data_IF_880213489402
#
_entry.id   IF_880213489402
#
_cell.length_a   1.000
_cell.length_b   1.000
_cell.length_c   1.000
_cell.angle_alpha   90.00
_cell.angle_beta   90.00
_cell.angle_gamma   90.00
#
_symmetry.space_group_name_H-M   'P 1'
#
loop_
_entity.id
_entity.type
_entity.pdbx_description
1 polymer ?
#
# COMPACT_ATOMS: atom_id res chain seq x y z
N UNK A 1 -9.02 -17.75 22.40
CA UNK A 1 -9.13 -16.69 21.90
C UNK A 1 -9.14 -16.96 20.17
N UNK A 2 -10.47 -16.69 19.41
CA UNK A 2 -10.62 -16.67 18.26
C UNK A 2 -10.08 -16.29 17.01
N UNK A 3 -9.45 -16.80 16.01
CA UNK A 3 -8.76 -16.29 14.77
C UNK A 3 -9.26 -15.20 14.49
N UNK A 4 -8.36 -14.49 13.85
CA UNK A 4 -8.77 -13.02 13.20
C UNK A 4 -8.24 -13.03 11.99
N UNK A 5 -9.29 -12.67 11.05
CA UNK A 5 -9.48 -12.47 9.55
C UNK A 5 -8.46 -11.10 9.51
N UNK A 6 -8.05 -12.13 7.80
CA UNK A 6 -7.18 -10.79 7.10
C UNK A 6 -7.92 -9.45 7.35
N UNK A 7 -7.49 -7.92 7.45
CA UNK A 7 -8.78 -6.79 7.15
C UNK A 7 -8.85 -6.45 5.57
N UNK A 8 -7.36 -6.68 4.88
CA UNK A 8 -7.75 -6.83 3.59
C UNK A 8 -8.44 -7.86 2.68
N UNK A 9 -8.94 -8.53 3.44
CA UNK A 9 -9.77 -9.59 2.98
C UNK A 9 -10.97 -9.58 3.24
N UNK A 10 -11.15 -9.11 4.26
CA UNK A 10 -12.07 -8.79 5.27
C UNK A 10 -13.17 -7.65 4.27
N UNK A 11 -12.65 -6.77 3.48
CA UNK A 11 -12.96 -5.43 2.77
C UNK A 11 -13.26 -5.53 1.52
N UNK A 12 -12.21 -6.51 0.65
CA UNK A 12 -12.11 -6.69 -0.53
C UNK A 12 -12.83 -7.27 -0.88
N UNK A 13 -13.85 -6.29 -2.26
CA UNK A 13 -15.05 -6.41 -3.05
C UNK A 13 -16.55 -5.77 -2.09
N UNK A 14 -16.54 -5.11 -0.80
CA UNK A 14 -16.86 -4.68 -0.62
C UNK A 14 -16.81 -2.84 -0.29
N UNK A 15 -16.01 -3.03 0.33
CA UNK A 15 -15.09 -1.12 0.82
C UNK A 15 -14.06 -1.09 -0.17
N UNK A 16 -13.14 -2.18 -0.44
CA UNK A 16 -11.72 -2.02 -1.37
C UNK A 16 -11.77 -2.18 -3.11
N UNK A 17 -11.95 -1.61 -3.73
CA UNK A 17 -11.18 -2.91 -4.74
C UNK A 17 -10.58 -3.99 -5.09
N UNK A 18 -10.50 -4.37 -5.88
CA UNK A 18 -9.55 -5.65 -6.05
C UNK A 18 -8.37 -4.93 -6.69
N UNK A 19 -6.78 -5.53 -6.10
CA UNK A 19 -5.73 -5.42 -7.01
C UNK A 19 -5.18 -6.12 -8.21
N UNK A 20 -5.95 -6.65 -8.81
CA UNK A 20 -6.19 -7.12 -10.42
C UNK A 20 -7.69 -7.14 -10.55
N UNK A 21 -8.15 -6.85 -11.63
CA UNK A 21 -9.12 -6.17 -12.51
C UNK A 21 -9.09 -6.48 -13.75
N UNK A 22 -9.21 -7.91 -14.09
CA UNK A 22 -9.82 -8.51 -15.21
C UNK A 22 -10.52 -10.17 -15.01
N UNK A 23 -10.77 -10.16 -16.07
CA UNK A 23 -11.38 -11.70 -16.21
C UNK A 23 -11.00 -12.57 -17.31
N UNK A 24 -11.22 -14.03 -17.28
CA UNK A 24 -10.95 -14.87 -18.14
C UNK A 24 -11.11 -16.22 -17.83
N UNK A 25 -11.50 -16.94 -19.39
CA UNK A 25 -11.79 -18.26 -18.90
C UNK A 25 -11.15 -19.02 -18.03
N UNK A 26 -11.45 -20.20 -17.13
CA UNK A 26 -10.94 -21.34 -16.84
C UNK A 26 -9.60 -21.21 -17.14
N UNK A 27 -9.62 -21.83 -18.24
CA UNK A 27 -8.52 -22.37 -18.87
C UNK A 27 -7.22 -21.93 -19.08
N UNK A 28 -7.28 -20.31 -19.36
CA UNK A 28 -6.43 -18.75 -19.36
C UNK A 28 -6.44 -18.90 -17.84
N UNK A 29 -6.83 -19.06 -16.97
CA UNK A 29 -7.02 -18.14 -15.82
C UNK A 29 -5.68 -18.19 -14.90
N UNK A 30 -5.05 -19.41 -15.15
CA UNK A 30 -3.88 -20.27 -14.57
C UNK A 30 -2.68 -19.08 -14.92
N UNK A 31 -2.52 -19.32 -16.09
CA UNK A 31 -1.68 -18.52 -16.86
C UNK A 31 -1.16 -17.20 -16.87
N UNK A 32 -2.47 -16.74 -16.48
CA UNK A 32 -2.74 -15.04 -16.74
C UNK A 32 -2.68 -14.44 -14.80
N UNK A 33 -2.93 -15.34 -14.13
CA UNK A 33 -2.43 -14.80 -12.69
C UNK A 33 -0.95 -15.38 -12.44
N UNK A 34 -0.47 -16.13 -12.62
CA UNK A 34 1.03 -16.35 -12.80
C UNK A 34 1.75 -15.67 -13.28
N UNK A 35 1.23 -14.94 -14.35
CA UNK A 35 2.12 -13.21 -15.02
C UNK A 35 1.85 -12.35 -14.14
N UNK A 36 0.95 -12.21 -13.15
CA UNK A 36 0.21 -10.84 -12.35
C UNK A 36 1.45 -11.27 -11.12
N UNK A 37 1.79 -12.35 -10.85
CA UNK A 37 2.66 -12.72 -9.79
C UNK A 37 3.86 -12.57 -10.24
N UNK A 38 4.34 -12.66 -11.08
CA UNK A 38 5.96 -12.09 -11.75
C UNK A 38 6.08 -10.99 -11.72
N UNK A 39 4.85 -10.11 -12.87
CA UNK A 39 4.95 -8.73 -12.53
C UNK A 39 5.14 -8.41 -10.95
N UNK A 40 4.49 -8.72 -10.30
CA UNK A 40 4.41 -8.10 -8.78
C UNK A 40 5.53 -8.31 -8.04
N UNK A 41 6.38 -9.86 -8.37
CA UNK A 41 7.28 -9.31 -7.70
C UNK A 41 8.59 -9.26 -8.45
N UNK A 42 8.52 -9.18 -9.72
CA UNK A 42 9.84 -8.58 -10.61
C UNK A 42 9.83 -6.86 -9.87
N UNK A 43 8.56 -6.01 -9.76
CA UNK A 43 8.17 -4.73 -9.47
C UNK A 43 8.82 -4.67 -8.17
N UNK A 44 8.75 -5.18 -7.46
CA UNK A 44 9.26 -5.44 -5.93
C UNK A 44 10.94 -5.84 -5.68
N UNK A 45 11.08 -6.62 -6.48
CA UNK A 45 12.61 -6.88 -6.56
C UNK A 45 13.21 -5.73 -6.93
N UNK A 46 12.79 -5.13 -8.01
CA UNK A 46 13.63 -3.67 -9.07
C UNK A 46 14.22 -2.99 -8.71
N UNK A 47 12.67 -2.33 -7.93
CA UNK A 47 12.53 -1.17 -7.65
C UNK A 47 12.45 -1.23 -6.02
N UNK A 48 13.02 -1.79 -5.12
CA UNK A 48 13.07 -1.62 -3.79
C UNK A 48 12.95 -0.33 -2.97
N UNK A 49 13.96 0.61 -3.51
CA UNK A 49 14.21 1.95 -3.45
C UNK A 49 12.96 2.84 -3.75
N UNK A 50 12.07 2.71 -4.25
CA UNK A 50 11.08 3.22 -4.66
C UNK A 50 9.86 3.73 -4.30
N UNK A 51 10.11 2.32 -3.02
CA UNK A 51 8.89 2.57 -1.87
C UNK A 51 7.67 1.99 -2.32
N UNK A 52 7.52 0.90 -3.21
CA UNK A 52 6.12 0.54 -3.91
C UNK A 52 4.95 0.36 -2.74
N UNK A 53 3.88 1.27 -3.03
CA UNK A 53 2.85 0.42 -1.33
C UNK A 53 2.14 -0.41 -2.51
N UNK A 54 1.22 -0.29 -3.34
CA UNK A 54 0.61 -1.33 -4.22
C UNK A 54 0.87 -1.51 -5.95
N UNK A 55 0.60 -2.62 -6.09
CA UNK A 55 0.72 -3.07 -7.82
C UNK A 55 -0.63 -3.42 -8.30
N UNK A 56 -1.41 -2.28 -8.86
CA UNK A 56 -2.69 -3.28 -9.46
C UNK A 56 -2.42 -3.35 -11.08
N UNK A 57 -2.85 -4.20 -11.73
CA UNK A 57 -3.11 -4.55 -13.09
C UNK A 57 -4.64 -4.70 -13.70
N UNK A 58 -4.58 -3.86 -14.55
CA UNK A 58 -6.21 -4.22 -15.37
C UNK A 58 -5.57 -5.01 -16.98
N UNK A 59 -6.05 -5.89 -17.37
CA UNK A 59 -5.96 -6.14 -18.04
C UNK A 59 -7.14 -5.87 -19.44
N UNK A 60 -6.68 -6.16 -20.62
CA UNK A 60 -8.18 -5.85 -21.71
C UNK A 60 -7.52 -7.42 -23.03
N UNK A 61 -7.72 -7.06 -23.74
CA UNK A 61 -7.14 -8.30 -24.87
C UNK A 61 -5.97 -8.62 -25.08
N UNK A 62 -5.82 -7.46 -25.06
CA UNK A 62 -4.69 -6.84 -26.12
C UNK A 62 -3.21 -6.17 -25.65
N UNK A 63 -3.94 -5.74 -24.16
CA UNK A 63 -2.67 -4.77 -23.51
C UNK A 63 -3.23 -5.28 -21.97
N UNK A 64 -2.04 -5.07 -20.71
CA UNK A 64 -1.91 -5.49 -19.51
C UNK A 64 -1.54 -3.55 -19.26
N UNK A 65 -2.53 -3.34 -18.31
CA UNK A 65 -2.29 -2.06 -17.61
C UNK A 65 -1.49 -2.23 -16.26
N UNK A 66 -0.21 -1.79 -15.81
CA UNK A 66 0.03 -1.87 -14.26
C UNK A 66 0.06 -0.67 -13.99
N UNK A 67 -0.38 -0.18 -13.05
CA UNK A 67 -1.22 1.10 -12.56
C UNK A 67 0.05 0.63 -10.84
N UNK A 68 1.15 1.55 -10.97
CA UNK A 68 1.96 1.72 -9.62
C UNK A 68 1.68 2.76 -8.51
N UNK A 69 1.41 2.16 -7.12
CA UNK A 69 1.33 2.97 -6.16
C UNK A 69 2.70 3.08 -5.82
N UNK A 70 3.58 4.69 -5.48
CA UNK A 70 5.03 4.78 -5.32
C UNK A 70 4.79 6.10 -4.76
N UNK A 71 5.98 6.17 -3.34
CA UNK A 71 6.19 6.88 -2.71
C UNK A 71 7.31 8.35 -3.00
N UNK A 72 7.94 7.32 -4.07
CA UNK A 72 9.34 7.57 -4.72
C UNK A 72 8.96 7.47 -6.52
N UNK A 73 8.38 8.44 -7.12
CA UNK A 73 7.85 7.82 -8.47
C UNK A 73 9.21 8.44 -9.16
N UNK A 74 10.04 9.28 -9.04
CA UNK A 74 11.10 9.95 -9.50
C UNK A 74 12.22 8.62 -9.92
N UNK A 75 12.25 7.64 -9.05
CA UNK A 75 12.91 6.43 -9.03
C UNK A 75 12.88 5.48 -10.30
N UNK A 76 11.57 5.66 -10.51
CA UNK A 76 10.92 4.40 -11.53
C UNK A 76 10.62 5.45 -12.53
N UNK A 77 10.76 6.64 -12.56
CA UNK A 77 10.77 7.53 -13.69
C UNK A 77 11.78 8.04 -14.87
N UNK A 78 12.62 8.11 -13.51
CA UNK A 78 13.93 8.35 -14.06
C UNK A 78 14.96 9.68 -14.91
N UNK A 79 15.28 9.87 -15.33
CA UNK A 79 15.75 10.99 -16.27
C UNK A 79 15.17 11.05 -17.26
N UNK A 80 14.44 11.70 -17.84
CA UNK A 80 13.67 12.07 -19.16
C UNK A 80 12.77 11.20 -19.46
N UNK A 81 12.36 10.40 -18.36
CA UNK A 81 11.26 8.72 -18.68
C UNK A 81 12.34 7.72 -19.13
N UNK A 82 13.45 7.72 -19.62
CA UNK A 82 14.22 6.38 -20.06
C UNK A 82 14.06 5.01 -18.95
N UNK A 83 13.98 5.28 -18.17
CA UNK A 83 13.58 4.07 -16.89
C UNK A 83 12.67 3.53 -17.12
N UNK A 84 11.14 4.29 -17.40
CA UNK A 84 10.03 4.08 -17.69
C UNK A 84 10.26 2.93 -18.71
N UNK A 85 10.32 3.31 -20.09
CA UNK A 85 10.58 2.86 -21.63
C UNK A 85 11.06 1.63 -21.28
N UNK A 86 12.12 1.51 -20.75
CA UNK A 86 13.22 0.60 -20.42
C UNK A 86 11.92 -0.10 -19.37
N UNK A 87 11.43 0.13 -17.97
CA UNK A 87 10.79 -1.01 -17.31
C UNK A 87 9.64 -1.41 -18.57
N UNK A 88 8.46 -0.69 -19.73
CA UNK A 88 7.70 -1.22 -20.11
C UNK A 88 8.66 -2.43 -21.18
N UNK A 89 9.25 -2.22 -21.74
CA UNK A 89 9.97 -2.77 -22.52
C UNK A 89 10.23 -4.62 -21.96
N UNK A 90 11.14 -4.46 -20.68
CA UNK A 90 11.05 -5.52 -19.81
C UNK A 90 10.10 -6.23 -19.64
N UNK A 91 9.02 -5.48 -19.11
CA UNK A 91 7.37 -5.92 -18.77
C UNK A 91 7.13 -6.51 -20.14
N UNK A 92 7.11 -6.38 -21.24
CA UNK A 92 6.79 -6.53 -22.35
C UNK A 92 7.44 -8.08 -23.40
N UNK A 93 8.41 -7.86 -22.61
CA UNK A 93 9.44 -9.46 -22.81
C UNK A 93 9.18 -10.13 -21.92
N UNK A 94 8.98 -10.05 -20.35
CA UNK A 94 8.06 -11.20 -19.67
C UNK A 94 6.86 -11.83 -19.52
N UNK A 95 6.07 -10.38 -20.37
CA UNK A 95 4.53 -10.88 -20.62
C UNK A 95 4.30 -11.44 -21.66
N UNK A 96 4.93 -10.86 -22.72
CA UNK A 96 4.71 -11.28 -24.36
C UNK A 96 3.62 -10.43 -25.00
N UNK A 97 3.29 -9.57 -24.15
CA UNK A 97 2.10 -8.47 -24.52
C UNK A 97 2.40 -7.10 -24.29
N UNK A 98 1.63 -6.65 -25.06
CA UNK A 98 1.52 -4.72 -24.86
C UNK A 98 1.21 -4.85 -23.26
N UNK A 99 2.32 -3.69 -22.79
CA UNK A 99 2.27 -3.13 -21.15
C UNK A 99 2.57 -1.79 -21.37
N UNK A 100 1.39 -1.38 -21.02
CA UNK A 100 1.22 0.08 -20.22
C UNK A 100 1.26 0.22 -18.87
N UNK A 101 2.26 1.32 -18.75
CA UNK A 101 2.96 1.41 -17.14
C UNK A 101 2.26 2.99 -16.73
N UNK A 102 1.73 3.05 -15.60
CA UNK A 102 0.98 4.05 -15.00
C UNK A 102 1.98 4.17 -13.51
N UNK A 103 2.61 5.13 -13.09
CA UNK A 103 2.73 5.90 -12.18
C UNK A 103 1.98 6.75 -11.41
N UNK A 104 1.61 6.55 -10.15
CA UNK A 104 0.45 7.06 -9.38
C UNK A 104 1.62 7.35 -8.15
N UNK A 105 1.42 9.24 -7.30
CA UNK A 105 2.46 9.34 -6.67
C UNK A 105 1.62 9.09 -5.26
N UNK A 106 2.37 8.40 -4.08
CA UNK A 106 1.47 8.67 -2.85
C UNK A 106 1.90 9.97 -1.95
N UNK A 107 0.85 10.61 -2.05
CA UNK A 107 1.06 12.01 -0.97
C UNK A 107 1.18 11.62 0.65
N UNK A 108 0.95 10.86 0.96
CA UNK A 108 1.00 10.52 2.68
C UNK A 108 1.60 9.01 2.68
N UNK A 109 2.72 8.88 2.69
CA UNK A 109 3.33 7.29 2.73
C UNK A 109 3.26 6.78 4.30
N UNK A 110 3.39 7.92 5.01
CA UNK A 110 3.69 7.11 6.26
C UNK A 110 2.55 6.67 7.05
N UNK A 111 1.36 6.70 5.87
CA UNK A 111 -0.01 6.30 6.44
C UNK A 111 -0.58 4.73 5.64
N UNK A 112 0.67 4.55 4.55
CA UNK A 112 0.96 3.32 3.85
C UNK A 112 0.82 2.41 4.79
N UNK A 113 0.29 1.29 5.59
CA UNK A 113 0.81 -0.09 5.88
C UNK A 113 1.90 -0.63 5.59
N UNK A 114 1.94 -0.82 4.17
CA UNK A 114 3.14 -1.77 3.58
C UNK A 114 4.25 -0.82 3.44
N UNK A 115 4.63 0.65 3.30
CA UNK A 115 5.38 1.00 3.08
C UNK A 115 6.01 0.77 4.70
N UNK A 116 5.61 1.90 5.90
CA UNK A 116 5.51 1.76 7.23
C UNK A 116 6.48 -0.17 7.67
N UNK A 117 5.75 -1.01 7.09
CA UNK A 117 6.57 -1.98 7.35
C UNK A 117 7.38 -2.57 6.86
N UNK A 118 8.17 -1.84 5.35
CA UNK A 118 9.12 -2.17 5.06
C UNK A 118 10.21 -1.42 5.52
N UNK A 119 9.91 -0.20 5.90
CA UNK A 119 10.57 0.82 6.92
C UNK A 119 10.87 0.29 8.11
N UNK A 120 10.11 -0.14 8.82
CA UNK A 120 10.25 -1.00 10.07
C UNK A 120 11.53 -2.08 9.85
N UNK A 121 10.94 -3.06 8.67
CA UNK A 121 11.99 -4.26 8.25
C UNK A 121 13.70 -3.85 8.17
N UNK A 122 13.58 -2.70 7.27
CA UNK A 122 14.87 -1.93 7.02
C UNK A 122 16.13 -1.55 8.15
N UNK A 123 15.04 -0.55 9.31
CA UNK A 123 15.79 -0.86 10.31
C UNK A 123 16.01 -1.84 11.27
N UNK A 124 14.98 -2.94 11.31
CA UNK A 124 15.30 -3.99 11.97
C UNK A 124 16.66 -4.71 11.25
N UNK A 125 17.01 -4.97 10.23
CA UNK A 125 17.90 -5.62 9.27
C UNK A 125 19.20 -4.50 9.67
N UNK A 126 19.24 -3.43 10.00
CA UNK A 126 20.28 -2.10 10.07
C UNK A 126 20.61 -2.81 11.76
N UNK A 127 19.97 -3.36 12.33
CA UNK A 127 20.09 -3.68 14.37
C UNK A 127 19.60 -2.78 15.03
N UNK A 128 18.84 -1.87 14.89
CA UNK A 128 18.25 -0.65 14.83
C UNK A 128 17.10 -1.23 16.28
N UNK A 129 17.34 -0.68 17.71
CA UNK A 129 16.60 -1.36 18.98
C UNK A 129 15.17 -0.91 18.68
N UNK A 130 14.53 -2.62 18.64
CA UNK A 130 13.26 -2.84 17.96
C UNK A 130 12.15 -1.85 18.70
N UNK A 131 12.07 -1.58 20.24
CA UNK A 131 10.90 -0.73 20.99
C UNK A 131 11.13 0.50 20.72
N UNK A 132 12.57 1.14 20.36
CA UNK A 132 12.43 2.79 19.84
C UNK A 132 11.99 2.94 17.97
N UNK A 133 12.34 1.89 17.78
CA UNK A 133 11.83 1.78 15.87
C UNK A 133 10.32 1.81 16.21
N UNK A 134 9.74 0.99 17.16
CA UNK A 134 8.05 0.83 17.41
C UNK A 134 7.50 2.11 17.71
N UNK A 135 7.97 2.86 18.74
CA UNK A 135 7.69 3.96 19.25
C UNK A 135 7.39 5.01 18.26
N UNK A 136 8.89 5.43 18.03
CA UNK A 136 8.99 6.81 16.53
C UNK A 136 8.12 6.09 15.55
N UNK A 137 8.28 4.85 14.72
CA UNK A 137 7.09 5.10 13.45
C UNK A 137 5.57 4.87 14.25
N UNK A 138 5.23 4.62 15.28
CA UNK A 138 4.42 4.69 15.88
C UNK A 138 3.61 6.09 15.67
N UNK A 139 4.94 7.07 16.64
CA UNK A 139 4.44 8.59 16.48
C UNK A 139 4.39 9.61 15.09
N UNK A 140 5.18 8.88 13.99
CA UNK A 140 5.53 9.27 12.82
C UNK A 140 3.93 9.21 12.12
N UNK A 141 3.60 7.98 12.30
CA UNK A 141 1.92 7.22 11.49
C UNK A 141 1.26 8.57 12.45
N UNK A 142 1.01 8.18 13.35
CA UNK A 142 0.35 9.38 14.00
C UNK A 142 -0.14 11.14 13.78
N UNK A 143 1.39 11.28 13.40
CA UNK A 143 1.16 12.96 13.41
C UNK A 143 1.05 12.93 11.76
N UNK A 144 1.34 12.22 11.01
CA UNK A 144 0.72 12.19 9.39
C UNK A 144 -0.80 11.90 9.07
N UNK A 145 -1.23 12.05 10.70
CA UNK A 145 -3.15 11.60 10.24
C UNK A 145 -4.05 10.47 10.45
N UNK A 146 -3.02 9.52 11.12
CA UNK A 146 -3.90 7.79 11.28
C UNK A 146 -4.52 8.42 12.20
N UNK A 147 -6.22 7.52 12.28
CA UNK A 147 -6.97 7.42 13.82
C UNK A 147 -6.42 6.81 14.45
N UNK A 148 -5.60 5.93 13.89
CA UNK A 148 -4.81 4.44 14.96
C UNK A 148 -3.84 3.74 14.16
N UNK A 149 -2.89 3.37 14.80
CA UNK A 149 -1.60 2.51 14.19
C UNK A 149 -1.48 1.05 15.24
N UNK A 150 -1.74 0.03 14.85
CA UNK A 150 -1.27 -1.36 15.48
C UNK A 150 0.00 -1.89 14.61
N UNK A 151 1.05 -2.26 15.61
CA UNK A 151 2.38 -2.91 15.36
C UNK A 151 2.47 -4.25 15.58
N UNK A 152 2.39 -4.97 14.81
CA UNK A 152 3.05 -6.39 15.31
C UNK A 152 4.55 -7.05 14.80
N UNK A 153 5.43 -7.56 15.86
CA UNK A 153 7.02 -7.79 15.45
C UNK A 153 6.81 -9.40 16.15
N UNK A 154 7.40 -10.47 15.14
CA UNK A 154 7.19 -11.92 15.77
C UNK A 154 8.57 -12.10 15.33
N UNK A 155 9.17 -13.03 16.08
CA UNK A 155 10.34 -13.45 15.68
C UNK A 155 11.51 -13.19 17.01
N UNK A 156 12.98 -13.74 16.67
CA UNK A 156 13.85 -13.44 17.48
C UNK A 156 14.54 -12.08 17.94
N UNK A 157 13.57 -10.99 18.36
CA UNK A 157 13.53 -9.75 18.84
C UNK A 157 14.80 -9.22 19.65
N UNK A 158 15.80 -8.32 19.21
CA UNK A 158 17.41 -8.10 20.02
C UNK A 158 17.92 -9.49 19.51
N UNK A 159 17.61 -10.55 18.85
CA UNK A 159 18.95 -11.57 18.96
C UNK A 159 18.69 -12.44 19.62
N UNK A 160 17.23 -12.50 20.94
CA UNK A 160 16.97 -13.58 21.72
C UNK A 160 16.83 -14.98 21.44
N UNK A 161 17.04 -15.77 22.17
CA UNK A 161 17.28 -17.23 21.25
C UNK A 161 15.86 -17.64 21.10
N UNK A 162 15.16 -17.62 21.70
CA UNK A 162 13.25 -17.57 21.84
C UNK A 162 12.63 -16.72 21.45
N UNK A 163 11.83 -16.76 20.46
CA UNK A 163 11.06 -16.36 19.82
C UNK A 163 10.02 -15.42 20.20
N UNK A 164 9.69 -14.34 20.14
CA UNK A 164 8.22 -13.96 21.09
C UNK A 164 7.84 -12.63 20.17
N UNK A 165 6.60 -12.42 20.48
CA UNK A 165 5.70 -11.39 19.96
C UNK A 165 5.45 -10.08 20.60
N UNK A 166 5.81 -8.92 20.25
CA UNK A 166 5.58 -7.94 20.81
C UNK A 166 4.56 -7.28 20.05
N UNK A 167 3.62 -5.83 20.54
CA UNK A 167 2.40 -5.15 19.96
C UNK A 167 2.90 -4.27 20.49
N UNK A 168 2.69 -3.00 19.58
CA UNK A 168 2.46 -1.98 20.48
C UNK A 168 1.53 -1.04 19.04
N UNK A 169 0.42 -0.37 20.11
CA UNK A 169 -1.23 0.07 19.62
C UNK A 169 -1.22 1.27 20.06
N UNK A 170 -1.23 2.57 19.17
CA UNK A 170 -1.82 4.00 19.15
C UNK A 170 -3.12 4.30 18.64
N UNK A 171 -4.10 4.79 19.27
CA UNK A 171 -5.31 5.10 18.48
C UNK A 171 -6.52 4.27 18.59
N UNK A 172 -7.34 4.23 17.69
CA UNK A 172 -8.79 3.59 17.93
C UNK A 172 -8.36 2.53 16.28
N UNK A 173 -8.48 1.33 16.71
CA UNK A 173 -8.30 -0.39 15.52
C UNK A 173 -9.29 -1.11 15.89
N UNK A 174 -10.55 -0.59 15.16
CA UNK A 174 -11.60 -1.30 14.55
C UNK A 174 -11.74 -2.44 13.43
N UNK A 175 -11.00 -3.05 13.77
CA UNK A 175 -11.16 -4.47 13.04
C UNK A 175 -12.37 -5.06 12.12
N UNK A 176 -13.14 -4.95 13.49
CA UNK A 176 -14.65 -5.74 12.42
C UNK A 176 -15.10 -4.58 11.97
N UNK A 177 -15.51 -3.75 12.18
CA UNK A 177 -16.01 -2.59 10.86
C UNK A 177 -15.64 -2.62 9.70
N UNK A 178 -16.62 -2.81 9.30
CA UNK A 178 -16.45 -2.87 7.81
C UNK A 178 -16.11 -1.47 6.82
N UNK A 179 -17.18 -0.09 7.48
CA UNK A 179 -16.77 1.20 7.07
C UNK A 179 -15.61 1.68 7.35
N UNK A 180 -14.79 1.05 8.61
CA UNK A 180 -13.08 1.68 9.05
C UNK A 180 -12.63 1.45 7.72
N UNK A 181 -11.64 2.01 7.11
CA UNK A 181 -10.82 2.64 6.13
C UNK A 181 -9.53 1.50 7.11
N UNK A 182 -9.28 0.32 6.72
CA UNK A 182 -7.79 -0.18 7.66
C UNK A 182 -6.74 -0.76 6.75
N UNK A 183 -5.94 -0.42 6.19
CA UNK A 183 -5.09 -0.86 5.52
C UNK A 183 -4.08 -1.49 6.28
N UNK A 184 -3.48 -2.82 5.60
CA UNK A 184 -2.77 -3.83 6.53
C UNK A 184 -1.43 -4.08 5.75
N UNK A 185 -0.29 -4.14 5.91
CA UNK A 185 1.37 -4.31 5.65
C UNK A 185 1.77 -5.44 6.38
N UNK A 186 2.31 -6.49 5.48
CA UNK A 186 3.44 -7.34 5.68
C UNK A 186 4.89 -7.09 5.17
N UNK A 187 5.60 -7.38 6.15
CA UNK A 187 7.76 -7.53 5.65
C UNK A 187 7.86 -8.46 6.70
N UNK A 188 8.70 -8.97 5.80
CA UNK A 188 9.88 -10.26 6.45
C UNK A 188 11.02 -9.18 6.80
N UNK A 189 11.71 -9.01 7.72
CA UNK A 189 13.26 -8.45 8.01
C UNK A 189 14.15 -10.17 8.49
N UNK A 190 14.68 -10.08 7.29
CA UNK A 190 16.06 -11.24 7.58
C UNK A 190 17.05 -10.48 7.94
N UNK A 191 17.30 -11.12 9.49
CA UNK A 191 18.47 -10.56 10.06
C UNK A 191 19.96 -11.70 10.80
N UNK A 192 20.50 -11.24 10.80
CA UNK A 192 21.59 -12.62 10.83
C UNK A 192 21.29 -13.67 12.03
N UNK A 193 20.07 -13.45 13.10
CA UNK A 193 19.56 -14.51 13.42
C UNK A 193 18.26 -15.05 13.40
N UNK A 194 17.68 -14.63 12.12
CA UNK A 194 16.61 -15.04 11.29
C UNK A 194 15.95 -13.91 10.92
N UNK A 195 14.35 -14.63 10.72
CA UNK A 195 13.82 -13.53 10.07
C UNK A 195 12.47 -13.25 11.22
N UNK A 196 12.69 -11.60 10.81
CA UNK A 196 11.43 -11.05 12.21
C UNK A 196 10.03 -11.16 10.87
N UNK A 197 9.09 -11.62 11.10
CA UNK A 197 7.80 -10.89 10.95
C UNK A 197 7.31 -9.34 11.04
N UNK A 198 7.10 -8.34 10.59
CA UNK A 198 6.46 -7.49 10.87
C UNK A 198 4.91 -7.23 9.91
N UNK A 199 4.60 -6.82 10.74
CA UNK A 199 2.58 -6.79 10.30
C UNK A 199 2.28 -5.14 11.30
N UNK A 200 1.68 -4.53 9.75
CA UNK A 200 0.97 -3.23 10.72
C UNK A 200 -0.13 -3.20 10.06
N UNK A 201 -0.93 -2.65 11.01
CA UNK A 201 -2.31 -2.29 10.81
C UNK A 201 -2.24 -0.52 10.75
N UNK A 202 -2.82 -0.23 9.87
CA UNK A 202 -3.51 1.35 10.09
C UNK A 202 -4.30 1.75 9.58
N UNK A 203 -5.38 2.63 10.72
CA UNK A 203 -6.81 3.19 10.57
C UNK A 203 -6.84 4.31 10.11
N UNK A 204 -6.95 4.62 8.63
CA UNK A 204 -7.22 5.68 8.09
C UNK A 204 -8.15 6.88 8.47
N UNK A 205 -9.70 6.06 8.76
CA UNK A 205 -10.63 6.80 9.60
C UNK A 205 -11.72 6.00 8.96
N UNK A 206 -13.01 6.35 8.41
CA UNK A 206 -14.41 5.95 8.07
C UNK A 206 -14.04 6.54 6.83
N UNK A 207 -15.06 5.51 5.70
CA UNK A 207 -15.47 5.51 4.21
C UNK A 207 -16.36 6.56 4.28
N UNK A 208 -17.29 6.73 5.14
CA UNK A 208 -18.34 8.01 5.04
C UNK A 208 -17.99 9.25 5.56
N UNK A 209 -16.96 9.66 6.40
CA UNK A 209 -15.82 10.96 6.41
C UNK A 209 -15.37 11.45 4.87
N UNK A 210 -14.84 10.88 4.34
CA UNK A 210 -14.43 11.18 2.94
C UNK A 210 -15.40 11.42 1.92
N UNK A 211 -16.63 10.75 1.94
CA UNK A 211 -17.32 11.61 0.80
C UNK A 211 -18.11 12.85 1.01
N UNK A 212 -18.66 13.05 2.46
CA UNK A 212 -19.66 14.49 2.90
C UNK A 212 -18.84 15.57 2.29
N UNK A 213 -16.96 15.16 2.76
CA UNK A 213 -15.98 16.28 2.17
C UNK A 213 -15.58 16.44 0.76
N UNK A 214 -16.10 15.69 0.21
CA UNK A 214 -15.77 15.79 -1.76
C UNK A 214 -16.96 16.28 -2.21
N UNK A 215 -17.28 15.87 -1.59
CA UNK A 215 -19.44 16.87 -2.43
C UNK A 215 -19.75 17.78 -1.54
N UNK A 216 -19.46 18.45 -0.45
CA UNK A 216 -19.37 19.69 0.09
C UNK A 216 -18.45 20.75 -0.60
N UNK A 217 -17.34 19.87 -1.27
CA UNK A 217 -16.34 21.40 -2.49
C UNK A 217 -17.05 21.14 -3.46
N UNK A 218 -17.58 19.93 -4.06
CA UNK A 218 -18.04 20.39 -5.28
C UNK A 218 -19.87 21.42 -5.35
N UNK A 219 -20.28 21.77 -3.75
CA UNK A 219 -21.61 22.62 -4.02
C UNK A 219 -21.10 24.30 -3.86
N UNK A 220 -19.78 24.51 -3.89
CA UNK A 220 -20.00 25.88 -3.80
C UNK A 220 -19.62 26.18 -5.32
N UNK A 221 -20.77 26.53 -6.16
CA UNK A 221 -20.89 27.41 -7.34
C UNK A 221 -20.75 28.59 -7.06
N UNK A 222 -19.98 29.85 -7.89
CA UNK A 222 -20.14 31.17 -7.28
C UNK A 222 -21.15 32.02 -7.49
N UNK A 223 -21.83 32.31 -6.50
CA UNK A 223 -22.59 32.86 -6.34
C UNK A 223 -22.97 34.13 -7.73
N UNK A 224 -23.35 34.11 -8.80
CA UNK A 224 -23.39 35.44 -9.51
C UNK A 224 -24.13 36.79 -8.95
N UNK A 225 -23.04 37.76 -8.89
CA UNK A 225 -23.41 39.29 -8.17
C UNK A 225 -25.11 39.48 -8.62
N UNK A 226 -25.89 39.68 -8.31
CA UNK A 226 -26.86 40.58 -8.58
C UNK A 226 -26.92 42.23 -9.18
N UNK A 227 -27.00 42.22 -10.10
CA UNK A 227 -27.49 43.49 -10.87
C UNK A 227 -28.30 44.13 -10.43
N UNK A 228 -27.91 45.72 -9.52
CA UNK A 228 -28.60 46.36 -8.81
C UNK A 228 -29.22 46.90 -10.37
N UNK A 229 -30.53 47.32 -10.68
CA UNK A 229 -30.99 48.37 -11.33
C UNK A 229 -31.20 49.35 -10.35
N UNK A 230 -30.49 50.53 -10.79
CA UNK A 230 -30.80 52.12 -10.52
C UNK A 230 -32.33 52.60 -11.11
N UNK A 231 -33.05 52.65 -10.42
CA UNK A 231 -34.38 53.63 -11.00
C UNK A 231 -33.17 55.22 -10.63
#
# INVERSE_FOLDING_TARGET
MGQKVNPTGFRTGITEPWKSRWYAPKKEFRGLLLEDFKVRRFMKKKYRSAAIAKVEIERTRDEVKVILHSARPGVIIGRKGQEVDRLQDELQELLGRRVNLKVEEISRPEIQAQLVAEDIADQLVKRAAFRRTLKRTIESTMDAGAKGVKIQLAGRLGGAEMSRREKSIAGSMPLSTIRAKIDYGFCEALTAQGHIGVQVWVNQGMYEENGDAADAQEGQTPKKPKRSYKR
#
